data_IF_668337021353
#
_entry.id   IF_668337021353
#
_cell.length_a   1.000
_cell.length_b   1.000
_cell.length_c   1.000
_cell.angle_alpha   90.00
_cell.angle_beta   90.00
_cell.angle_gamma   90.00
#
_symmetry.space_group_name_H-M   'P 1'
#
loop_
_entity.id
_entity.type
_entity.pdbx_description
1 polymer ?
#
# COMPACT_ATOMS: atom_id res chain seq x y z
N UNK A 1 14.27 -7.76 -3.43
CA UNK A 1 13.16 -9.24 -3.93
C UNK A 1 12.72 -10.01 -2.77
N UNK A 2 11.65 -10.57 -2.47
CA UNK A 2 11.33 -11.22 -1.28
C UNK A 2 10.34 -12.36 -1.76
N UNK A 3 10.56 -13.16 -1.19
CA UNK A 3 9.81 -14.49 -1.83
C UNK A 3 9.47 -15.43 -0.14
N UNK A 4 7.95 -15.33 -0.67
CA UNK A 4 6.73 -16.22 0.28
C UNK A 4 6.71 -18.14 -0.24
N UNK A 5 5.61 -18.39 0.05
CA UNK A 5 5.27 -19.58 -0.39
C UNK A 5 4.67 -19.37 -1.82
N UNK A 6 3.97 -18.33 -1.29
CA UNK A 6 2.99 -18.47 -2.88
C UNK A 6 3.56 -17.10 -3.96
N UNK A 7 3.64 -15.95 -3.28
CA UNK A 7 4.60 -14.82 -4.03
C UNK A 7 5.86 -14.30 -4.24
N UNK A 8 6.10 -13.44 -5.45
CA UNK A 8 6.66 -13.02 -5.24
C UNK A 8 6.89 -11.68 -5.12
N UNK A 9 7.53 -10.74 -4.05
CA UNK A 9 7.64 -9.46 -3.75
C UNK A 9 9.06 -8.93 -4.70
N UNK A 10 8.70 -7.93 -5.71
CA UNK A 10 9.14 -7.43 -6.73
C UNK A 10 9.54 -6.32 -7.51
N UNK A 11 10.50 -6.00 -7.67
CA UNK A 11 10.38 -4.00 -8.34
C UNK A 11 9.16 -4.10 -9.66
N UNK A 12 8.56 -3.09 -9.43
CA UNK A 12 7.89 -3.45 -11.01
C UNK A 12 8.50 -3.12 -12.00
N UNK A 13 8.21 -3.56 -13.13
CA UNK A 13 8.32 -3.16 -14.55
C UNK A 13 7.50 -3.26 -15.29
N UNK A 14 7.73 -2.16 -16.59
CA UNK A 14 6.77 -1.56 -17.46
C UNK A 14 5.57 -2.43 -17.97
N UNK A 15 6.41 -3.90 -18.03
CA UNK A 15 5.52 -4.96 -18.58
C UNK A 15 4.35 -5.22 -17.34
N UNK A 16 4.37 -4.69 -16.24
CA UNK A 16 3.30 -4.69 -15.51
C UNK A 16 2.35 -4.19 -15.85
N UNK A 17 2.23 -3.13 -16.60
CA UNK A 17 1.09 -2.04 -16.67
C UNK A 17 0.20 -2.47 -16.93
N UNK A 18 -0.39 -3.78 -17.62
CA UNK A 18 -1.69 -4.16 -17.90
C UNK A 18 -2.56 -4.91 -16.75
N UNK A 19 -1.36 -5.33 -15.46
CA UNK A 19 -2.31 -5.74 -14.51
C UNK A 19 -1.93 -4.85 -13.54
N UNK A 20 -1.47 -3.62 -13.45
CA UNK A 20 -1.54 -2.55 -12.92
C UNK A 20 -3.07 -1.60 -12.70
N UNK A 21 -3.05 -1.49 -14.16
CA UNK A 21 -4.47 -1.08 -14.88
C UNK A 21 -5.56 -1.22 -14.19
N UNK A 22 -5.49 -3.30 -14.19
CA UNK A 22 -7.19 -4.16 -14.21
C UNK A 22 -6.99 -3.54 -12.55
N UNK A 23 -6.36 -2.95 -11.31
CA UNK A 23 -6.78 -3.32 -10.43
C UNK A 23 -6.58 -1.70 -9.89
N UNK A 24 -6.36 -0.76 -10.45
CA UNK A 24 -6.33 0.83 -10.19
C UNK A 24 -7.23 1.70 -11.19
N UNK A 25 -8.11 0.76 -12.37
CA UNK A 25 -9.30 1.26 -12.78
C UNK A 25 -9.81 2.18 -12.05
N UNK A 26 -10.40 1.06 -10.96
CA UNK A 26 -12.09 1.34 -9.87
C UNK A 26 -10.99 1.25 -8.25
N UNK A 27 -10.60 2.07 -7.91
CA UNK A 27 -10.65 1.93 -6.50
C UNK A 27 -11.46 1.70 -5.77
N UNK A 28 -11.20 0.46 -4.98
CA UNK A 28 -12.69 0.40 -3.59
C UNK A 28 -12.88 1.09 -2.63
N UNK A 29 -11.59 2.21 -2.54
CA UNK A 29 -11.42 3.19 -0.98
C UNK A 29 -11.01 4.58 -1.52
N UNK A 30 -11.46 5.61 -1.15
CA UNK A 30 -11.12 7.19 -1.38
C UNK A 30 -9.30 7.18 -1.35
N UNK A 31 -9.13 6.59 -0.11
CA UNK A 31 -7.76 6.93 -0.48
C UNK A 31 -6.83 6.75 -1.75
N UNK A 32 -7.22 5.71 -2.59
CA UNK A 32 -6.71 5.05 -3.53
C UNK A 32 -7.51 5.87 -4.92
N UNK A 33 -8.07 6.89 -5.12
CA UNK A 33 -8.66 7.87 -5.89
C UNK A 33 -7.70 8.37 -6.63
N UNK A 34 -6.64 8.91 -5.30
CA UNK A 34 -5.74 9.66 -6.32
C UNK A 34 -4.56 8.67 -7.24
N UNK A 35 -4.63 7.48 -7.10
CA UNK A 35 -3.75 6.44 -7.74
C UNK A 35 -4.72 5.73 -8.89
N UNK A 36 -6.17 6.45 -9.28
CA UNK A 36 -6.40 5.60 -10.47
C UNK A 36 -6.04 6.24 -11.93
N UNK A 37 -6.05 4.99 -12.29
CA UNK A 37 -5.41 5.13 -14.24
C UNK A 37 -6.43 4.42 -14.60
N UNK A 38 -6.15 5.27 -16.00
CA UNK A 38 -7.43 5.40 -16.88
C UNK A 38 -7.04 4.70 -18.68
N UNK A 39 -5.40 5.24 -18.74
CA UNK A 39 -5.18 4.59 -19.67
C UNK A 39 -4.37 3.72 -19.77
N UNK A 40 -3.96 2.65 -20.71
CA UNK A 40 -2.78 1.91 -20.94
C UNK A 40 -1.36 2.60 -20.64
N UNK A 41 -1.19 3.83 -21.18
CA UNK A 41 -0.01 4.74 -21.19
C UNK A 41 -0.05 5.40 -19.86
N UNK A 42 -0.45 5.52 -19.27
CA UNK A 42 -0.96 6.07 -18.06
C UNK A 42 -0.11 5.01 -16.80
N UNK A 43 -0.57 3.76 -17.73
CA UNK A 43 -0.36 2.33 -16.39
C UNK A 43 1.31 2.03 -16.93
N UNK A 44 1.84 2.21 -17.70
CA UNK A 44 2.78 2.20 -18.26
C UNK A 44 3.72 3.53 -17.52
N UNK A 45 3.45 4.53 -17.67
CA UNK A 45 4.57 5.30 -16.60
C UNK A 45 4.09 5.14 -15.49
N UNK A 46 2.75 5.08 -14.60
CA UNK A 46 3.05 4.43 -13.47
C UNK A 46 3.57 3.20 -12.31
N UNK A 47 3.68 2.22 -13.49
CA UNK A 47 4.61 1.23 -13.56
C UNK A 47 6.02 1.22 -13.47
N UNK A 48 6.79 2.81 -14.21
CA UNK A 48 7.81 2.72 -14.31
C UNK A 48 8.42 3.83 -12.66
N UNK A 49 7.13 4.61 -12.42
CA UNK A 49 7.62 5.42 -11.57
C UNK A 49 7.67 4.19 -9.96
N UNK A 50 7.11 3.44 -10.35
CA UNK A 50 7.16 2.28 -9.09
C UNK A 50 8.32 1.81 -9.17
N UNK A 51 9.31 1.76 -9.92
CA UNK A 51 9.87 0.98 -10.32
C UNK A 51 11.51 2.11 -9.50
N UNK A 52 11.14 2.83 -9.89
CA UNK A 52 12.08 4.37 -9.99
C UNK A 52 12.75 3.95 -7.75
N UNK A 53 11.40 3.06 -7.48
CA UNK A 53 11.23 3.49 -5.66
C UNK A 53 11.72 1.35 -5.71
N UNK A 54 12.26 0.94 -6.30
CA UNK A 54 12.03 -0.64 -6.11
C UNK A 54 12.81 -0.76 -4.40
N UNK A 55 13.47 -0.11 -4.12
CA UNK A 55 13.57 -0.79 -2.19
C UNK A 55 12.31 -0.62 -1.35
N UNK A 56 11.85 0.15 -1.86
CA UNK A 56 10.31 0.37 -0.93
C UNK A 56 9.01 0.19 -1.32
N UNK A 57 9.07 -0.17 -3.22
CA UNK A 57 7.50 -0.24 -3.65
C UNK A 57 7.63 -1.71 -4.43
N UNK A 58 7.15 -2.67 -4.10
CA UNK A 58 6.73 -3.68 -4.75
C UNK A 58 5.18 -4.31 -5.25
N UNK A 59 5.45 -5.12 -6.42
CA UNK A 59 4.77 -5.40 -7.18
C UNK A 59 4.72 -7.04 -6.09
N UNK A 60 3.46 -7.23 -5.83
CA UNK A 60 2.97 -8.72 -5.58
C UNK A 60 2.10 -9.67 -6.60
N UNK A 61 3.43 -10.62 -7.12
CA UNK A 61 3.54 -10.84 -7.97
C UNK A 61 2.71 -13.17 -7.61
N UNK A 62 2.41 -13.33 -7.99
CA UNK A 62 1.61 -14.76 -7.74
C UNK A 62 1.84 -15.31 -8.09
N UNK A 63 3.18 -16.83 -7.59
CA UNK A 63 4.17 -17.33 -8.83
C UNK A 63 3.70 -18.64 -9.77
N UNK A 64 2.10 -19.07 -9.15
CA UNK A 64 1.26 -20.10 -10.00
C UNK A 64 1.37 -19.04 -11.44
N UNK A 65 1.20 -17.96 -11.70
CA UNK A 65 0.44 -17.78 -13.02
C UNK A 65 1.52 -16.52 -13.59
N UNK A 66 2.54 -16.24 -12.42
CA UNK A 66 3.41 -14.41 -12.75
C UNK A 66 2.75 -13.35 -13.15
N UNK A 67 1.22 -13.50 -13.00
CA UNK A 67 0.93 -12.06 -12.77
C UNK A 67 0.77 -11.42 -11.47
N UNK A 68 1.26 -9.94 -11.46
CA UNK A 68 0.60 -9.44 -10.61
C UNK A 68 -0.69 -8.79 -10.68
N UNK A 69 -0.82 -9.02 -8.77
CA UNK A 69 -2.22 -9.05 -8.31
C UNK A 69 -2.31 -7.99 -7.32
N UNK A 70 -1.33 -7.36 -6.84
CA UNK A 70 -1.39 -5.79 -6.10
C UNK A 70 -0.02 -4.96 -6.14
N UNK A 71 0.14 -4.73 -4.92
CA UNK A 71 1.36 -4.14 -4.69
C UNK A 71 1.63 -3.58 -3.07
N UNK A 72 2.59 -3.46 -2.94
CA UNK A 72 2.78 -2.86 -1.04
C UNK A 72 4.07 -2.02 -1.26
N UNK A 73 4.19 -0.68 -0.54
CA UNK A 73 5.23 0.14 -0.93
C UNK A 73 5.15 0.40 0.99
N UNK A 74 5.98 1.26 1.29
CA UNK A 74 6.55 2.09 2.71
C UNK A 74 7.43 3.10 2.70
N UNK A 75 6.97 4.40 1.79
CA UNK A 75 8.85 5.05 2.10
C UNK A 75 8.72 5.57 3.43
N UNK A 76 10.55 5.44 3.93
CA UNK A 76 10.72 6.01 5.32
C UNK A 76 10.72 7.45 5.60
N UNK A 77 9.90 7.42 6.88
CA UNK A 77 9.57 8.41 7.40
C UNK A 77 11.00 9.35 8.34
N UNK A 78 10.83 10.44 8.67
CA UNK A 78 11.64 10.75 10.02
C UNK A 78 10.71 10.68 11.05
N UNK A 79 11.36 10.23 12.15
CA UNK A 79 10.85 10.56 13.16
C UNK A 79 10.30 11.82 14.11
N UNK A 80 11.41 13.07 13.55
CA UNK A 80 11.09 14.31 13.71
C UNK A 80 11.71 15.00 12.76
N UNK A 81 10.66 15.24 12.12
CA UNK A 81 10.73 16.01 10.35
C UNK A 81 11.41 17.36 10.70
N UNK A 82 11.70 18.04 11.42
CA UNK A 82 12.76 19.27 11.45
C UNK A 82 14.22 19.11 12.20
N UNK A 83 14.22 17.93 12.63
CA UNK A 83 15.58 17.87 13.02
C UNK A 83 16.32 16.85 12.00
N UNK A 84 17.06 17.42 10.99
CA UNK A 84 17.99 16.73 10.14
C UNK A 84 19.01 16.02 10.47
N UNK A 85 19.21 15.05 11.87
CA UNK A 85 19.89 14.57 12.41
C UNK A 85 18.88 13.21 13.16
N UNK A 86 17.82 12.65 12.79
CA UNK A 86 16.74 11.95 12.79
C UNK A 86 16.61 10.84 11.97
N UNK A 87 16.33 9.80 12.82
CA UNK A 87 16.75 8.92 11.71
C UNK A 87 15.42 8.40 11.20
N UNK A 88 15.57 7.99 9.71
CA UNK A 88 14.28 7.15 8.75
C UNK A 88 13.97 5.77 8.95
N UNK A 89 13.35 5.95 10.06
CA UNK A 89 13.01 4.37 11.12
C UNK A 89 11.72 4.23 11.13
N UNK A 90 10.54 5.31 10.75
CA UNK A 90 9.14 5.11 10.63
C UNK A 90 8.61 4.81 9.25
N UNK A 91 7.55 4.17 9.38
CA UNK A 91 7.14 3.23 7.89
C UNK A 91 5.54 3.48 7.79
N UNK A 92 5.04 4.48 7.21
CA UNK A 92 3.47 4.01 6.72
C UNK A 92 2.94 3.20 5.42
N UNK A 93 3.35 1.75 6.32
CA UNK A 93 3.15 0.92 4.71
C UNK A 93 1.24 1.46 3.72
N UNK A 94 1.90 1.46 2.40
CA UNK A 94 0.50 1.12 1.89
C UNK A 94 0.12 -0.12 1.29
N UNK A 95 -0.91 -0.31 0.89
CA UNK A 95 -1.43 -2.12 0.20
C UNK A 95 -2.56 -1.79 -0.07
N UNK A 96 -2.60 -2.36 -1.76
CA UNK A 96 -3.89 -2.60 -2.71
C UNK A 96 -3.26 -3.74 -3.08
N UNK A 97 -4.43 -4.84 -3.42
CA UNK A 97 -4.67 -6.01 -4.06
C UNK A 97 -5.79 -5.96 -5.13
N UNK A 98 -5.67 -6.54 -6.30
CA UNK A 98 -7.35 -6.72 -7.50
C UNK A 98 -8.01 -7.41 -6.78
N UNK A 99 -8.75 -7.05 -7.05
CA UNK A 99 -10.59 -7.60 -5.86
C UNK A 99 -10.61 -8.88 -6.32
N UNK A 100 -10.24 -9.04 -7.28
CA UNK A 100 -10.15 -10.54 -7.92
C UNK A 100 -9.38 -11.83 -6.60
N UNK A 101 -8.58 -11.80 -6.20
CA UNK A 101 -7.61 -12.00 -5.23
C UNK A 101 -7.98 -11.84 -3.74
N UNK A 102 -8.75 -11.32 -3.22
CA UNK A 102 -9.27 -10.85 -1.99
C UNK A 102 -9.75 -12.14 -1.23
N UNK A 103 -9.80 -12.06 -0.24
CA UNK A 103 -10.18 -13.26 0.69
C UNK A 103 -8.77 -14.39 0.88
N UNK A 104 -8.33 -14.54 0.24
CA UNK A 104 -7.24 -15.81 -0.05
C UNK A 104 -5.85 -15.45 0.34
N UNK A 105 -5.83 -14.34 1.48
CA UNK A 105 -4.64 -14.61 2.60
C UNK A 105 -3.21 -14.19 2.19
N UNK A 106 -3.19 -13.60 0.51
CA UNK A 106 -2.09 -13.07 0.03
C UNK A 106 -2.08 -11.75 0.66
N UNK A 107 -2.57 -10.82 0.85
CA UNK A 107 -2.37 -9.86 1.94
C UNK A 107 -1.27 -9.50 2.85
N UNK A 108 -2.09 -10.58 3.70
CA UNK A 108 -1.54 -11.02 5.16
C UNK A 108 -0.25 -11.72 4.33
N UNK A 109 0.11 -12.60 3.77
CA UNK A 109 1.42 -12.96 2.87
C UNK A 109 2.49 -12.14 2.83
N UNK A 110 2.12 -10.92 1.70
CA UNK A 110 2.63 -10.26 1.25
C UNK A 110 3.25 -9.48 2.36
N UNK A 111 2.47 -8.60 3.17
CA UNK A 111 2.91 -7.72 3.98
C UNK A 111 3.26 -8.56 5.67
N UNK A 112 3.33 -9.52 5.77
CA UNK A 112 4.30 -10.41 6.89
C UNK A 112 5.95 -10.00 6.18
N UNK A 113 5.33 -10.31 5.44
CA UNK A 113 7.17 -10.32 4.49
C UNK A 113 7.82 -9.16 4.13
N UNK A 114 7.07 -8.28 3.96
CA UNK A 114 7.40 -6.79 4.07
C UNK A 114 7.59 -5.85 5.00
N UNK A 115 7.00 -6.51 6.01
CA UNK A 115 7.01 -5.86 7.79
C UNK A 115 8.52 -6.72 7.89
N UNK A 116 8.56 -7.94 7.75
CA UNK A 116 9.79 -8.60 8.22
C UNK A 116 10.95 -7.83 7.55
N UNK A 117 11.13 -7.50 6.07
CA UNK A 117 12.12 -7.21 5.63
C UNK A 117 12.39 -5.46 6.22
N UNK A 118 11.21 -4.84 6.31
CA UNK A 118 11.62 -3.06 6.98
C UNK A 118 12.06 -3.40 8.42
N UNK A 119 11.90 -4.30 9.01
CA UNK A 119 12.53 -4.55 10.65
C UNK A 119 14.02 -4.99 10.71
N UNK A 120 14.16 -6.15 9.62
CA UNK A 120 15.35 -6.53 9.61
C UNK A 120 16.62 -6.23 8.64
N UNK A 121 16.11 -5.66 7.64
CA UNK A 121 16.97 -4.93 6.37
C UNK A 121 17.23 -3.33 6.24
N UNK A 122 15.65 -2.40 6.33
CA UNK A 122 15.76 -1.06 6.36
C UNK A 122 15.96 -0.56 7.63
N UNK A 123 15.85 -1.23 9.27
CA UNK A 123 16.24 -0.88 10.26
C UNK A 123 14.69 0.14 10.72
N UNK A 124 13.59 -0.58 10.43
CA UNK A 124 12.59 0.25 11.01
C UNK A 124 12.36 0.01 12.90
N UNK A 125 12.15 0.97 13.11
CA UNK A 125 11.77 1.38 14.60
C UNK A 125 10.30 1.08 14.91
N UNK A 126 9.33 1.66 14.18
CA UNK A 126 7.93 1.70 14.38
C UNK A 126 7.62 1.20 12.45
N UNK A 127 6.18 0.40 12.49
CA UNK A 127 5.52 0.86 11.62
C UNK A 127 3.75 0.74 11.90
N UNK A 128 3.09 1.85 11.35
CA UNK A 128 2.15 1.95 11.57
C UNK A 128 0.85 2.04 10.29
N UNK A 129 0.18 2.28 10.06
CA UNK A 129 -1.04 2.52 9.78
C UNK A 129 -2.18 3.27 10.21
N UNK A 130 -3.02 3.93 8.58
CA UNK A 130 -3.96 4.86 8.60
C UNK A 130 -4.76 3.63 8.20
N UNK A 131 -6.04 3.67 7.99
CA UNK A 131 -7.10 2.90 7.37
C UNK A 131 -8.58 3.66 7.98
N UNK A 132 -9.50 3.84 7.04
CA UNK A 132 -10.81 4.44 6.75
C UNK A 132 -11.44 3.76 7.99
N UNK A 133 -12.44 4.44 8.80
CA UNK A 133 -13.21 3.56 9.71
C UNK A 133 -14.06 2.26 9.04
N UNK A 134 -14.45 2.39 7.42
CA UNK A 134 -15.35 1.91 6.96
C UNK A 134 -14.86 0.53 6.15
N UNK A 135 -12.76 0.88 6.25
CA UNK A 135 -12.09 -0.34 5.27
C UNK A 135 -11.71 -1.65 6.24
N UNK A 136 -13.01 -2.40 6.59
CA UNK A 136 -13.04 -3.49 7.54
C UNK A 136 -11.55 -4.35 7.48
N UNK A 137 -11.40 -4.75 6.14
CA UNK A 137 -10.81 -5.39 5.60
C UNK A 137 -9.34 -4.95 5.70
N UNK A 138 -9.17 -3.72 5.85
CA UNK A 138 -7.72 -3.35 6.01
C UNK A 138 -7.11 -3.51 7.59
N UNK A 139 -8.11 -2.96 8.48
CA UNK A 139 -8.34 -3.16 9.58
C UNK A 139 -8.36 -4.63 10.45
N UNK A 140 -8.77 -5.59 9.63
CA UNK A 140 -8.58 -7.29 9.75
C UNK A 140 -7.29 -7.72 9.57
N UNK A 141 -7.00 -6.85 8.32
CA UNK A 141 -4.92 -7.46 7.97
C UNK A 141 -4.00 -6.63 9.11
N UNK A 142 -4.77 -5.27 9.08
CA UNK A 142 -3.35 -4.77 11.42
C UNK A 142 -3.67 -5.93 11.92
N UNK A 143 -5.01 -5.62 12.54
CA UNK A 143 -5.36 -6.50 13.65
C UNK A 143 -4.08 -8.00 13.25
N UNK A 144 -4.59 -8.70 12.44
CA UNK A 144 -3.96 -9.77 11.79
C UNK A 144 -2.53 -10.24 11.86
N UNK A 145 -2.02 -9.32 11.39
CA UNK A 145 -0.36 -8.46 11.69
C UNK A 145 0.00 -8.45 13.17
N UNK A 146 -0.99 -7.90 13.80
CA UNK A 146 -0.30 -8.06 15.17
C UNK A 146 -0.64 -6.42 15.56
N UNK A 147 -0.71 -5.60 14.64
CA UNK A 147 -0.46 -3.98 14.91
C UNK A 147 -1.92 -3.73 15.91
N UNK A 148 -1.21 -2.66 16.79
CA UNK A 148 -2.24 -2.31 17.94
C UNK A 148 -2.90 -0.89 17.23
N UNK A 149 -4.42 -1.51 17.63
CA UNK A 149 -5.09 -0.09 17.17
C UNK A 149 -4.32 1.12 18.67
N UNK A 150 -4.46 2.42 18.00
CA UNK A 150 -3.71 3.50 18.86
C UNK A 150 -5.16 4.46 18.81
N UNK A 151 -5.82 4.90 17.64
CA UNK A 151 -6.84 5.70 17.97
C UNK A 151 -7.82 5.64 17.23
N UNK A 152 -8.68 6.91 17.23
CA UNK A 152 -9.62 6.57 15.83
C UNK A 152 -9.71 8.20 15.45
N UNK A 153 -9.95 8.85 14.78
CA UNK A 153 -9.32 10.26 14.59
C UNK A 153 -10.47 10.38 13.42
N UNK A 154 -11.15 11.69 14.22
CA UNK A 154 -12.51 11.96 13.48
C UNK A 154 -12.28 13.46 12.25
N UNK A 155 -12.88 12.91 11.08
CA UNK A 155 -13.08 13.53 10.34
C UNK A 155 -11.51 14.41 9.71
N UNK A 156 -10.60 13.20 9.85
CA UNK A 156 -9.28 13.17 9.79
C UNK A 156 -8.54 13.85 8.12
N UNK A 157 -9.09 13.42 7.40
CA UNK A 157 -8.62 13.48 6.22
C UNK A 157 -9.67 13.26 4.89
N UNK A 158 -9.89 14.16 3.93
CA UNK A 158 -10.64 14.23 2.71
C UNK A 158 -9.91 13.45 1.31
N UNK A 159 -10.43 12.60 0.74
CA UNK A 159 -9.38 12.03 -0.18
C UNK A 159 -10.66 12.61 -1.94
N UNK A 160 -11.70 12.90 -1.65
CA UNK A 160 -12.65 12.90 -2.21
C UNK A 160 -13.58 13.95 -2.07
N UNK A 161 -14.32 14.75 -3.11
CA UNK A 161 -14.71 15.78 -2.77
C UNK A 161 -16.73 15.49 -3.48
N UNK A 162 -17.68 16.18 -2.73
CA UNK A 162 -18.90 16.11 -2.95
C UNK A 162 -19.67 16.82 -4.55
N UNK A 163 -20.71 16.71 -4.85
CA UNK A 163 -20.89 17.24 -5.99
C UNK A 163 -21.12 19.06 -6.17
N UNK A 164 -20.61 19.41 -4.96
CA UNK A 164 -20.48 20.78 -5.26
C UNK A 164 -18.95 21.45 -4.97
N UNK A 165 -17.83 20.60 -4.79
CA UNK A 165 -17.01 20.68 -4.83
C UNK A 165 -16.49 20.63 -3.45
N UNK A 166 -17.03 20.68 -2.26
CA UNK A 166 -16.35 20.64 -1.32
C UNK A 166 -15.93 19.18 -0.68
N UNK A 167 -15.29 19.06 0.36
CA UNK A 167 -14.01 17.65 1.13
C UNK A 167 -15.03 17.29 1.83
N UNK A 168 -14.93 15.76 1.17
CA UNK A 168 -15.76 14.58 2.20
C UNK A 168 -14.34 14.08 3.07
N UNK A 169 -14.96 14.86 4.59
CA UNK A 169 -13.54 14.15 5.18
C UNK A 169 -14.14 13.03 5.86
N UNK A 170 -13.16 12.15 6.44
CA UNK A 170 -13.44 10.50 6.57
C UNK A 170 -12.90 10.76 8.02
N UNK A 171 -13.63 9.53 8.96
CA UNK A 171 -12.03 8.99 10.03
C UNK A 171 -11.48 8.12 9.65
N UNK A 172 -10.36 7.84 10.37
CA UNK A 172 -9.35 7.04 10.06
C UNK A 172 -8.98 6.25 11.61
N UNK A 173 -8.59 5.05 11.47
CA UNK A 173 -8.14 4.36 12.71
C UNK A 173 -6.54 4.21 12.33
N UNK A 174 -5.39 4.53 13.69
CA UNK A 174 -4.47 4.17 13.55
C UNK A 174 -4.44 2.96 14.55
#
# INVERSE_FOLDING_TARGET
MLETSRLLLRPFTKADAGDLLEYCREPLVHCFECMRIHTPEEAEQEALKRADNAEYYFAIVLKETGKVIGEIDAMPERTAPDDKAAAYDTFSPCWMLNPAYHGKGYAYEAAEAFFDYLFREKGARRIYAYTEDYNLRSQHLCEKLGMRREGLFMEFVSFVNDEDGNPIYENTMQ
#
